data_IF_309229700803
#
_entry.id   IF_309229700803
#
_cell.length_a   1.000
_cell.length_b   1.000
_cell.length_c   1.000
_cell.angle_alpha   90.00
_cell.angle_beta   90.00
_cell.angle_gamma   90.00
#
_symmetry.space_group_name_H-M   'P 1'
#
loop_
_entity.id
_entity.type
_entity.pdbx_description
1 polymer ?
#
# COMPACT_ATOMS: atom_id res chain seq x y z
N UNK A 1 -66.64 6.97 -104.57
CA UNK A 1 -65.69 6.38 -106.16
C UNK A 1 -64.54 5.53 -105.45
N UNK A 2 -63.71 4.89 -106.04
CA UNK A 2 -63.02 3.44 -105.80
C UNK A 2 -61.63 4.70 -104.32
N UNK A 3 -61.07 6.35 -105.58
CA UNK A 3 -60.16 6.73 -105.09
C UNK A 3 -60.57 7.65 -103.37
N UNK A 4 -62.16 7.60 -103.69
CA UNK A 4 -62.85 8.26 -101.79
C UNK A 4 -62.28 6.86 -100.72
N UNK A 5 -62.54 5.96 -101.24
CA UNK A 5 -62.36 4.68 -100.16
C UNK A 5 -61.13 4.36 -100.32
N UNK A 6 -60.11 4.34 -101.07
CA UNK A 6 -58.48 4.26 -100.63
C UNK A 6 -58.11 5.14 -100.00
N UNK A 7 -58.44 6.75 -100.14
CA UNK A 7 -57.92 7.89 -99.27
C UNK A 7 -58.33 7.75 -97.76
N UNK A 8 -60.03 6.90 -97.54
CA UNK A 8 -60.34 6.75 -95.76
C UNK A 8 -59.08 5.54 -95.53
N UNK A 9 -59.04 4.58 -96.82
CA UNK A 9 -58.45 3.12 -95.85
C UNK A 9 -57.17 4.17 -95.90
N UNK A 10 -56.36 4.71 -96.49
CA UNK A 10 -55.07 5.08 -95.99
C UNK A 10 -55.14 5.86 -94.56
N UNK A 11 -56.10 6.89 -94.95
CA UNK A 11 -56.31 7.74 -93.72
C UNK A 11 -56.47 6.69 -92.06
N UNK A 12 -57.11 5.92 -92.23
CA UNK A 12 -57.51 4.86 -91.32
C UNK A 12 -56.19 3.99 -90.85
N UNK A 13 -55.26 3.61 -91.75
CA UNK A 13 -54.07 2.77 -91.68
C UNK A 13 -52.94 4.42 -91.14
N UNK A 14 -52.86 5.03 -91.50
CA UNK A 14 -52.26 6.23 -90.36
C UNK A 14 -52.37 6.61 -89.23
N UNK A 15 -53.90 6.56 -89.19
CA UNK A 15 -54.20 6.95 -87.53
C UNK A 15 -53.99 5.05 -86.89
N UNK A 16 -54.50 4.51 -87.07
CA UNK A 16 -53.86 3.07 -86.57
C UNK A 16 -52.28 3.13 -86.55
N UNK A 17 -51.44 3.09 -87.40
CA UNK A 17 -49.86 3.44 -87.32
C UNK A 17 -49.60 3.96 -86.48
N UNK A 18 -50.78 5.43 -86.06
CA UNK A 18 -50.34 6.88 -84.88
C UNK A 18 -50.74 6.06 -83.46
N UNK A 19 -51.62 5.21 -83.61
CA UNK A 19 -52.33 4.67 -82.17
C UNK A 19 -50.87 3.58 -81.76
N UNK A 20 -50.41 2.80 -83.01
CA UNK A 20 -49.73 1.85 -82.55
C UNK A 20 -48.21 2.03 -82.02
N UNK A 21 -47.51 3.20 -82.48
CA UNK A 21 -46.81 4.22 -81.93
C UNK A 21 -46.71 4.46 -80.97
N UNK A 22 -48.00 5.16 -80.65
CA UNK A 22 -48.40 5.93 -79.14
C UNK A 22 -48.49 4.87 -77.68
N UNK A 23 -49.25 3.87 -78.09
CA UNK A 23 -48.96 2.59 -77.28
C UNK A 23 -47.61 1.93 -77.07
N UNK A 24 -46.47 1.72 -78.34
CA UNK A 24 -45.14 1.15 -77.84
C UNK A 24 -44.42 2.12 -76.73
N UNK A 25 -44.61 3.27 -77.51
CA UNK A 25 -44.11 4.63 -76.25
C UNK A 25 -44.52 4.33 -74.96
N UNK A 26 -45.44 4.44 -74.67
CA UNK A 26 -46.20 4.02 -73.15
C UNK A 26 -45.77 2.68 -72.57
N UNK A 27 -45.83 1.79 -73.66
CA UNK A 27 -45.09 0.37 -73.19
C UNK A 27 -43.81 0.15 -72.53
N UNK A 28 -43.22 1.36 -73.39
CA UNK A 28 -41.62 1.45 -73.10
C UNK A 28 -41.71 2.35 -71.73
N UNK A 29 -41.99 3.32 -71.62
CA UNK A 29 -42.31 4.12 -70.94
C UNK A 29 -42.42 3.78 -69.11
N UNK A 30 -43.41 2.42 -69.20
CA UNK A 30 -43.96 1.85 -68.21
C UNK A 30 -42.96 1.00 -68.02
N UNK A 31 -42.57 -0.01 -68.88
CA UNK A 31 -41.20 -0.52 -68.67
C UNK A 31 -40.14 0.06 -67.60
N UNK A 32 -39.66 0.87 -68.50
CA UNK A 32 -38.76 1.80 -67.83
C UNK A 32 -39.02 2.37 -66.39
N UNK A 33 -39.99 2.51 -65.92
CA UNK A 33 -40.55 3.01 -65.00
C UNK A 33 -40.47 1.50 -64.06
N UNK A 34 -41.37 0.48 -64.34
CA UNK A 34 -40.89 -0.88 -63.47
C UNK A 34 -39.68 -1.11 -63.29
N UNK A 35 -38.97 -1.07 -63.87
CA UNK A 35 -37.50 -1.44 -63.80
C UNK A 35 -36.48 -0.83 -62.91
N UNK A 36 -37.14 0.87 -62.89
CA UNK A 36 -36.57 2.09 -62.01
C UNK A 36 -37.27 1.54 -60.28
N UNK A 37 -38.41 1.22 -60.63
CA UNK A 37 -38.82 1.04 -59.30
C UNK A 37 -38.67 -0.06 -58.77
N UNK A 38 -37.49 -1.60 -59.77
CA UNK A 38 -37.38 -2.77 -59.46
C UNK A 38 -35.58 -2.39 -59.01
N UNK A 39 -35.25 -1.45 -59.28
CA UNK A 39 -34.22 -1.14 -59.21
C UNK A 39 -34.08 -0.26 -57.15
N UNK A 40 -35.24 0.39 -57.15
CA UNK A 40 -35.16 1.25 -56.18
C UNK A 40 -35.30 0.28 -54.77
N UNK A 41 -36.32 -0.75 -55.13
CA UNK A 41 -36.66 -2.12 -54.31
C UNK A 41 -35.35 -2.70 -54.04
N UNK A 42 -34.78 -2.83 -54.99
CA UNK A 42 -33.19 -3.76 -54.66
C UNK A 42 -32.49 -3.01 -53.69
N UNK A 43 -32.29 -1.24 -54.23
CA UNK A 43 -31.47 -0.51 -53.09
C UNK A 43 -31.70 -0.52 -52.01
N UNK A 44 -33.10 -0.49 -51.80
CA UNK A 44 -33.69 -0.16 -49.95
C UNK A 44 -33.46 -1.66 -49.15
N UNK A 45 -33.62 -2.91 -49.92
CA UNK A 45 -33.04 -4.13 -49.71
C UNK A 45 -32.13 -4.25 -49.15
N UNK A 46 -30.80 -3.82 -49.89
CA UNK A 46 -29.48 -3.90 -49.64
C UNK A 46 -29.03 -2.99 -48.33
N UNK A 47 -29.52 -1.75 -48.39
CA UNK A 47 -29.48 -0.76 -47.22
C UNK A 47 -30.54 -1.24 -45.91
N UNK A 48 -31.53 -1.99 -46.19
CA UNK A 48 -31.86 -2.65 -44.56
C UNK A 48 -31.26 -3.67 -44.31
N UNK A 49 -30.90 -4.65 -45.42
CA UNK A 49 -29.41 -5.91 -44.54
C UNK A 49 -28.49 -5.12 -44.39
N UNK A 50 -27.91 -4.60 -44.73
CA UNK A 50 -26.50 -3.59 -43.47
C UNK A 50 -26.93 -3.28 -42.86
N UNK A 51 -28.37 -2.38 -42.56
CA UNK A 51 -28.50 -1.70 -41.08
C UNK A 51 -28.78 -3.06 -40.38
N UNK A 52 -29.48 -3.82 -40.75
CA UNK A 52 -30.02 -5.18 -39.80
C UNK A 52 -28.47 -5.60 -39.41
N UNK A 53 -27.58 -5.74 -40.01
CA UNK A 53 -26.13 -6.23 -39.30
C UNK A 53 -25.58 -5.53 -38.65
N UNK A 54 -25.43 -4.08 -38.92
CA UNK A 54 -25.39 -2.92 -37.77
C UNK A 54 -25.81 -2.53 -37.04
N UNK A 55 -26.83 -2.97 -36.56
CA UNK A 55 -28.21 -3.42 -35.50
C UNK A 55 -27.53 -4.46 -34.59
N UNK A 56 -27.48 -5.85 -35.00
CA UNK A 56 -27.09 -6.90 -34.65
C UNK A 56 -26.19 -6.80 -33.92
N UNK A 57 -24.78 -5.84 -34.74
CA UNK A 57 -23.46 -5.88 -33.98
C UNK A 57 -23.69 -4.64 -32.51
N UNK A 58 -23.83 -4.31 -32.89
CA UNK A 58 -24.86 -3.05 -31.87
C UNK A 58 -24.90 -3.86 -30.17
N UNK A 59 -25.73 -4.63 -30.99
CA UNK A 59 -26.23 -5.71 -29.96
C UNK A 59 -25.21 -6.48 -29.12
N UNK A 60 -24.54 -6.91 -30.10
CA UNK A 60 -23.71 -7.83 -29.36
C UNK A 60 -22.58 -6.59 -28.38
N UNK A 61 -22.20 -5.84 -29.09
CA UNK A 61 -20.93 -4.87 -28.18
C UNK A 61 -22.26 -4.25 -26.81
N UNK A 62 -23.72 -4.03 -26.77
CA UNK A 62 -24.01 -3.65 -25.77
C UNK A 62 -23.80 -5.18 -24.71
N UNK A 63 -23.90 -6.36 -24.77
CA UNK A 63 -24.17 -7.04 -24.30
C UNK A 63 -22.20 -7.37 -23.79
N UNK A 64 -21.35 -7.11 -24.45
CA UNK A 64 -19.77 -7.43 -24.20
C UNK A 64 -19.67 -6.18 -22.76
N UNK A 65 -20.30 -5.09 -23.35
CA UNK A 65 -19.91 -3.90 -22.22
C UNK A 65 -20.63 -4.39 -21.26
N UNK A 66 -21.98 -5.40 -21.05
CA UNK A 66 -22.82 -4.93 -19.55
C UNK A 66 -21.86 -6.36 -18.99
N UNK A 67 -21.41 -7.50 -19.56
CA UNK A 67 -20.52 -8.03 -18.79
C UNK A 67 -19.46 -7.91 -18.35
N UNK A 68 -18.28 -6.75 -19.28
CA UNK A 68 -17.38 -5.77 -18.98
C UNK A 68 -17.61 -5.36 -17.52
N UNK A 69 -19.15 -4.81 -17.66
CA UNK A 69 -19.35 -3.57 -16.39
C UNK A 69 -19.69 -4.73 -15.25
N UNK A 70 -20.16 -5.73 -15.31
CA UNK A 70 -20.30 -6.82 -13.79
C UNK A 70 -19.29 -7.06 -13.38
N UNK A 71 -17.82 -7.57 -14.26
CA UNK A 71 -16.89 -7.75 -13.92
C UNK A 71 -16.17 -6.66 -13.19
N UNK A 72 -16.38 -5.06 -13.34
CA UNK A 72 -15.50 -4.38 -12.68
C UNK A 72 -16.44 -4.42 -12.02
N UNK A 73 -17.17 -4.47 -11.51
CA UNK A 73 -18.69 -4.02 -10.29
C UNK A 73 -18.36 -5.03 -9.19
N UNK A 74 -17.86 -6.45 -9.95
CA UNK A 74 -17.57 -7.46 -8.71
C UNK A 74 -15.84 -7.25 -8.50
N UNK A 75 -15.27 -7.13 -9.14
CA UNK A 75 -14.01 -6.73 -8.39
C UNK A 75 -13.60 -5.58 -7.72
N UNK A 76 -14.61 -4.69 -7.63
CA UNK A 76 -14.72 -3.37 -7.08
C UNK A 76 -15.17 -3.64 -5.68
N UNK A 77 -16.30 -4.61 -5.86
CA UNK A 77 -16.87 -4.90 -4.45
C UNK A 77 -15.96 -5.53 -3.83
N UNK A 78 -15.04 -6.53 -4.09
CA UNK A 78 -14.23 -7.08 -3.75
C UNK A 78 -13.24 -6.38 -2.78
N UNK A 79 -12.91 -5.48 -3.76
CA UNK A 79 -11.55 -4.38 -2.96
C UNK A 79 -11.95 -3.78 -2.31
N UNK A 80 -13.64 -3.07 -2.01
CA UNK A 80 -14.02 -2.79 -1.35
C UNK A 80 -14.25 -3.23 -0.08
N UNK A 81 -14.72 -4.78 0.15
CA UNK A 81 -14.64 -5.96 1.39
C UNK A 81 -12.89 -6.18 1.71
N UNK A 82 -12.18 -6.03 1.21
CA UNK A 82 -10.56 -5.97 1.63
C UNK A 82 -10.50 -5.11 2.46
N UNK A 83 -10.91 -3.49 1.71
CA UNK A 83 -10.51 -2.23 2.37
C UNK A 83 -11.14 -2.10 3.86
N UNK A 84 -12.31 -2.63 3.46
CA UNK A 84 -13.18 -2.93 5.29
C UNK A 84 -12.33 -3.57 6.33
N UNK A 85 -11.86 -4.78 5.65
CA UNK A 85 -10.63 -5.64 6.50
C UNK A 85 -9.80 -4.95 7.45
N UNK A 86 -9.02 -4.32 5.73
CA UNK A 86 -7.53 -3.51 6.60
C UNK A 86 -8.09 -2.35 7.16
N UNK A 87 -8.91 -1.63 7.28
CA UNK A 87 -9.42 -0.40 8.22
C UNK A 87 -9.18 -1.57 9.58
N UNK A 88 -10.43 -2.21 9.52
CA UNK A 88 -10.01 -2.83 11.19
C UNK A 88 -9.41 -3.26 11.60
N UNK A 89 -8.19 -3.64 10.57
CA UNK A 89 -6.47 -4.18 11.24
C UNK A 89 -5.93 -2.59 11.39
N UNK A 90 -6.08 -1.57 11.05
CA UNK A 90 -5.12 -0.15 11.11
C UNK A 90 -5.96 -0.07 12.66
N UNK A 91 -7.01 -0.24 12.92
CA UNK A 91 -8.19 0.61 13.79
C UNK A 91 -7.45 0.15 15.19
N UNK A 92 -7.54 -1.37 14.90
CA UNK A 92 -6.69 -2.67 15.76
C UNK A 92 -5.16 -2.14 16.30
N UNK A 93 -4.78 -2.26 15.28
CA UNK A 93 -2.96 -2.11 15.48
C UNK A 93 -2.42 -0.34 15.58
N UNK A 94 -3.37 0.79 15.39
CA UNK A 94 -3.42 2.38 16.26
C UNK A 94 -3.96 2.15 17.64
N UNK A 95 -4.84 1.09 18.39
CA UNK A 95 -5.00 1.15 19.66
C UNK A 95 -4.04 0.51 20.01
N UNK A 96 -3.26 -1.06 19.58
CA UNK A 96 -2.31 -1.30 20.16
C UNK A 96 -1.27 -0.17 20.48
N UNK A 97 -0.89 0.49 19.27
CA UNK A 97 0.17 0.97 19.52
C UNK A 97 0.18 2.45 20.78
N UNK A 98 -1.23 3.02 20.86
CA UNK A 98 -1.30 3.61 22.17
C UNK A 98 -1.24 2.91 23.18
N UNK A 99 -1.74 1.76 23.43
CA UNK A 99 -1.15 1.01 24.53
C UNK A 99 -0.13 1.12 24.97
N UNK A 100 1.02 0.64 24.14
CA UNK A 100 2.19 0.16 23.66
C UNK A 100 2.93 1.47 24.47
N UNK A 101 2.73 2.77 23.27
CA UNK A 101 3.24 3.97 24.21
C UNK A 101 2.64 4.25 25.41
N UNK A 102 1.87 4.03 26.21
CA UNK A 102 1.80 4.49 28.14
C UNK A 102 2.50 3.22 28.42
N UNK A 103 2.98 1.99 27.56
CA UNK A 103 3.26 1.35 28.78
C UNK A 103 4.86 1.43 28.72
N UNK A 104 5.39 2.30 27.04
CA UNK A 104 6.65 2.62 27.41
C UNK A 104 6.75 4.01 28.04
N UNK A 105 5.85 4.90 28.11
CA UNK A 105 5.97 5.76 29.24
C UNK A 105 6.01 5.31 31.13
N UNK A 106 5.13 4.56 30.85
CA UNK A 106 4.82 3.76 32.26
C UNK A 106 6.76 3.11 32.59
N UNK A 107 7.26 2.58 31.80
CA UNK A 107 8.01 1.92 31.83
C UNK A 107 9.32 2.91 31.70
N UNK A 108 9.81 3.86 31.12
CA UNK A 108 10.34 5.00 31.04
C UNK A 108 10.49 5.72 32.82
N UNK A 109 9.47 6.15 33.53
CA UNK A 109 9.22 6.72 34.46
C UNK A 109 9.07 5.69 36.02
N UNK A 110 8.95 4.33 35.56
CA UNK A 110 10.08 3.50 36.53
C UNK A 110 11.61 3.63 36.37
N UNK A 111 11.98 3.28 35.37
CA UNK A 111 13.27 3.92 35.19
C UNK A 111 13.94 4.83 36.26
N UNK A 112 13.29 6.01 35.84
CA UNK A 112 13.53 7.22 36.02
C UNK A 112 13.55 7.30 37.47
N UNK A 113 12.43 6.69 38.07
CA UNK A 113 12.22 6.27 39.79
C UNK A 113 13.97 5.63 39.95
N UNK A 114 14.53 4.76 39.61
CA UNK A 114 15.61 4.26 39.83
C UNK A 114 17.22 4.98 40.10
N UNK A 115 17.13 6.21 39.44
CA UNK A 115 18.07 7.50 39.71
C UNK A 115 17.79 8.27 40.78
N UNK A 116 18.61 8.75 40.66
CA UNK A 116 18.87 10.45 41.51
C UNK A 116 17.81 11.41 40.52
N UNK A 117 17.33 12.37 41.19
CA UNK A 117 16.36 13.48 40.35
C UNK A 117 17.51 14.19 39.24
N UNK A 118 18.52 14.56 39.44
CA UNK A 118 19.37 15.52 38.74
C UNK A 118 20.69 14.22 37.83
N UNK A 119 20.86 12.95 37.83
CA UNK A 119 20.87 12.01 36.93
C UNK A 119 19.76 12.15 36.02
N UNK A 120 18.96 11.72 36.44
CA UNK A 120 17.47 11.71 35.74
C UNK A 120 17.60 12.51 34.62
N UNK A 121 17.40 14.32 35.37
CA UNK A 121 17.31 15.67 34.39
C UNK A 121 18.42 15.58 33.10
N UNK A 122 19.91 15.37 33.93
CA UNK A 122 21.00 15.05 33.24
C UNK A 122 20.70 14.05 31.70
N UNK A 123 20.69 12.60 32.00
CA UNK A 123 20.03 12.22 30.70
C UNK A 123 19.45 12.46 29.92
N UNK A 124 18.62 12.95 30.21
CA UNK A 124 17.68 13.33 29.60
C UNK A 124 17.63 14.70 28.58
N UNK A 125 18.48 15.73 29.29
CA UNK A 125 18.54 16.83 28.88
C UNK A 125 20.05 16.14 27.81
N UNK A 126 20.86 15.34 27.88
CA UNK A 126 21.91 15.05 27.12
C UNK A 126 21.54 13.93 25.56
N UNK A 127 20.27 13.52 26.11
CA UNK A 127 19.71 12.67 24.40
C UNK A 127 18.84 13.61 23.86
N UNK A 128 18.47 14.68 24.20
CA UNK A 128 17.97 15.69 24.01
C UNK A 128 18.82 17.05 22.93
N UNK A 129 20.11 17.00 23.73
CA UNK A 129 21.01 17.86 23.42
C UNK A 129 21.95 17.22 21.79
N UNK A 130 22.09 15.71 22.03
CA UNK A 130 22.89 15.24 21.62
C UNK A 130 21.66 14.86 19.68
N UNK A 131 20.45 14.82 19.96
CA UNK A 131 19.57 14.65 18.89
C UNK A 131 19.71 16.21 18.18
N UNK A 132 19.33 17.51 19.14
CA UNK A 132 19.26 18.73 18.68
C UNK A 132 20.58 19.31 17.38
N UNK A 133 21.95 18.73 18.30
CA UNK A 133 23.16 19.52 17.53
C UNK A 133 24.10 18.26 16.65
N UNK A 134 22.90 17.48 16.79
CA UNK A 134 24.00 15.91 15.62
C UNK A 134 25.16 15.78 16.22
N UNK A 135 25.21 15.67 17.57
CA UNK A 135 26.85 15.49 18.58
C UNK A 135 26.98 14.11 18.09
N UNK A 136 28.14 13.69 17.14
CA UNK A 136 28.34 12.07 16.57
C UNK A 136 29.83 11.75 18.20
N UNK A 137 29.83 10.67 17.98
CA UNK A 137 30.23 10.23 19.42
C UNK A 137 29.88 9.63 20.72
N UNK A 138 28.81 9.64 20.80
CA UNK A 138 27.94 9.43 21.84
C UNK A 138 27.86 8.01 22.17
N UNK A 139 27.91 7.07 23.08
CA UNK A 139 27.63 6.19 22.93
C UNK A 139 26.54 5.38 23.55
N UNK A 140 25.85 6.07 24.61
CA UNK A 140 25.08 6.17 25.61
C UNK A 140 25.64 6.10 27.32
N UNK A 141 24.68 5.91 28.20
CA UNK A 141 24.61 5.23 29.10
C UNK A 141 25.02 3.99 29.48
N UNK A 142 25.66 3.63 30.06
CA UNK A 142 26.73 2.24 30.26
C UNK A 142 25.44 1.10 30.18
N UNK A 143 24.34 1.83 30.70
CA UNK A 143 23.31 0.10 31.08
C UNK A 143 22.96 -0.10 29.88
N UNK A 144 22.44 0.76 28.63
CA UNK A 144 22.41 0.38 27.48
C UNK A 144 22.97 -0.04 26.57
N UNK A 145 24.35 -0.56 26.45
CA UNK A 145 25.80 -0.63 26.05
C UNK A 145 26.27 -2.50 26.10
N UNK A 146 25.24 -3.15 26.92
CA UNK A 146 25.52 -4.63 27.39
C UNK A 146 24.29 -5.28 27.75
N UNK A 147 24.47 -6.27 27.17
CA UNK A 147 23.91 -7.93 27.24
C UNK A 147 24.21 -8.46 28.93
N UNK A 148 23.22 -9.14 29.99
CA UNK A 148 23.88 -9.98 30.67
C UNK A 148 22.93 -11.10 31.05
N UNK A 149 23.31 -12.16 31.37
CA UNK A 149 22.24 -13.14 31.79
C UNK A 149 21.63 -13.41 33.48
N UNK A 150 20.18 -13.17 33.60
CA UNK A 150 19.85 -13.02 34.46
C UNK A 150 20.33 -13.55 35.58
N UNK A 151 21.06 -14.84 35.68
CA UNK A 151 21.66 -15.29 36.65
C UNK A 151 22.72 -14.55 37.40
N UNK A 152 23.62 -13.77 36.54
CA UNK A 152 24.43 -12.55 37.29
C UNK A 152 23.70 -10.95 37.06
N UNK A 153 22.63 -10.86 36.89
CA UNK A 153 22.25 -9.48 37.05
C UNK A 153 21.90 -8.98 38.49
N UNK A 154 21.53 -9.48 39.53
CA UNK A 154 22.38 -8.81 40.46
C UNK A 154 23.86 -8.55 41.22
N UNK A 155 24.45 -9.04 40.89
CA UNK A 155 26.07 -8.80 40.99
C UNK A 155 26.29 -7.74 40.25
N UNK A 156 26.28 -7.72 38.66
CA UNK A 156 26.56 -6.74 37.84
C UNK A 156 26.35 -5.22 38.57
N UNK A 157 24.27 -5.25 38.57
CA UNK A 157 24.30 -4.04 39.12
C UNK A 157 24.47 -3.76 40.37
N UNK A 158 24.47 -4.37 41.74
CA UNK A 158 25.49 -3.97 43.08
C UNK A 158 26.78 -3.53 42.63
N UNK A 159 27.58 -4.51 41.87
CA UNK A 159 29.08 -3.70 41.24
C UNK A 159 28.82 -2.66 40.18
N UNK A 160 28.02 -2.45 39.28
CA UNK A 160 28.02 -0.93 38.52
C UNK A 160 27.68 0.44 39.53
N UNK A 161 26.88 -0.12 40.52
CA UNK A 161 25.78 1.04 41.28
C UNK A 161 25.81 2.63 40.08
N UNK A 162 25.83 3.22 40.90
CA UNK A 162 25.53 4.43 40.04
C UNK A 162 26.30 4.79 38.80
N UNK A 163 27.24 3.67 38.09
CA UNK A 163 28.17 3.86 36.73
C UNK A 163 27.07 3.44 36.00
N UNK A 164 26.54 2.33 36.39
CA UNK A 164 25.35 1.97 35.45
C UNK A 164 24.89 3.53 34.29
N UNK A 165 24.61 4.73 34.65
CA UNK A 165 23.85 5.60 34.44
C UNK A 165 25.39 6.67 33.82
N UNK A 166 26.80 6.64 33.74
CA UNK A 166 27.70 7.22 33.02
C UNK A 166 27.23 6.73 31.62
N UNK A 167 27.39 7.77 30.91
CA UNK A 167 27.69 8.35 29.60
C UNK A 167 28.70 7.71 28.54
N UNK A 168 28.77 7.03 28.20
CA UNK A 168 30.17 6.32 27.20
C UNK A 168 30.45 7.36 26.30
N UNK A 169 31.54 8.07 26.02
CA UNK A 169 31.99 8.82 24.60
C UNK A 169 33.10 8.75 23.99
N UNK A 170 33.59 9.01 22.84
CA UNK A 170 34.73 8.42 22.13
C UNK A 170 35.96 9.36 22.94
N UNK A 171 35.54 10.72 22.76
CA UNK A 171 36.76 11.40 23.55
C UNK A 171 36.51 12.62 24.44
N UNK A 172 37.11 13.31 25.01
CA UNK A 172 37.20 13.94 26.37
C UNK A 172 36.71 15.20 25.93
N UNK A 173 37.17 15.43 24.61
CA UNK A 173 36.32 16.72 23.56
C UNK A 173 34.82 16.93 23.33
N UNK A 174 34.24 15.58 22.88
CA UNK A 174 33.06 15.23 22.96
C UNK A 174 32.34 15.62 24.31
N UNK A 175 33.01 14.60 25.28
CA UNK A 175 32.49 15.35 26.60
C UNK A 175 32.55 16.46 27.43
N UNK A 176 33.31 16.55 26.89
CA UNK A 176 33.34 19.05 27.51
C UNK A 176 32.31 19.74 26.52
N UNK A 177 32.13 19.60 25.28
CA UNK A 177 31.20 19.98 24.50
C UNK A 177 29.76 19.94 25.58
N UNK A 178 29.42 18.37 25.30
CA UNK A 178 28.16 18.00 26.00
C UNK A 178 28.02 18.71 27.83
N UNK A 179 29.29 18.93 28.16
CA UNK A 179 29.16 19.84 29.64
C UNK A 179 28.98 20.70 29.14
N UNK A 180 29.27 21.80 28.43
CA UNK A 180 29.31 22.92 28.14
C UNK A 180 27.84 23.59 28.28
N UNK A 181 26.87 22.79 27.34
CA UNK A 181 26.03 22.88 26.91
C UNK A 181 24.89 21.99 28.21
N UNK A 182 25.52 21.50 28.72
CA UNK A 182 24.47 20.85 29.92
C UNK A 182 24.01 22.11 30.87
N UNK A 183 25.53 22.92 31.06
CA UNK A 183 25.97 24.13 31.81
C UNK A 183 24.60 25.05 31.71
N UNK A 184 24.73 25.49 30.15
CA UNK A 184 24.23 26.21 30.03
C UNK A 184 22.82 26.20 29.79
N UNK A 185 21.98 25.00 29.47
CA UNK A 185 20.66 24.38 30.30
C UNK A 185 20.09 24.71 31.29
N UNK A 186 21.18 24.22 32.42
CA UNK A 186 20.97 24.79 33.78
C UNK A 186 20.76 23.33 34.14
N UNK A 187 20.74 21.94 33.36
CA UNK A 187 20.05 21.05 33.78
C UNK A 187 20.89 19.92 34.00
N UNK A 188 20.68 18.84 35.42
CA UNK A 188 21.16 17.87 36.16
C UNK A 188 22.81 17.92 36.01
N UNK A 189 22.88 16.12 36.03
CA UNK A 189 24.32 16.27 36.23
C UNK A 189 24.69 14.77 35.82
N UNK A 190 25.60 14.61 35.20
CA UNK A 190 26.31 13.10 34.21
C UNK A 190 27.75 13.17 34.63
N UNK A 191 27.92 11.66 34.55
CA UNK A 191 29.46 11.48 34.27
C UNK A 191 29.66 10.93 33.48
N UNK A 192 30.71 11.25 32.57
CA UNK A 192 31.17 11.06 31.06
C UNK A 192 32.17 10.15 31.44
N UNK A 193 32.32 8.70 30.59
CA UNK A 193 33.77 8.08 30.26
C UNK A 193 33.83 8.24 28.87
N UNK A 194 35.68 9.00 28.65
CA UNK A 194 35.83 8.89 27.29
C UNK A 194 36.91 8.27 27.03
N UNK A 195 36.38 7.23 25.79
CA UNK A 195 37.14 6.36 26.23
C UNK A 195 39.07 6.37 25.91
N UNK A 196 39.09 7.33 25.22
CA UNK A 196 39.88 8.21 24.94
C UNK A 196 41.70 8.43 26.00
N UNK A 197 40.67 8.71 27.33
CA UNK A 197 41.19 8.72 28.28
C UNK A 197 41.06 7.82 29.43
N UNK A 198 40.55 7.22 29.22
CA UNK A 198 40.74 5.66 30.04
C UNK A 198 41.68 4.54 29.80
N UNK A 199 42.10 4.40 31.10
CA UNK A 199 43.46 3.49 31.02
C UNK A 199 43.31 2.94 32.55
N UNK A 200 42.41 1.99 32.52
CA UNK A 200 41.96 0.35 33.32
C UNK A 200 42.99 -0.60 33.38
N UNK A 201 43.77 -0.49 34.73
CA UNK A 201 44.67 -1.49 34.97
C UNK A 201 44.22 -3.01 34.37
N UNK A 202 45.45 -3.52 34.00
CA UNK A 202 45.19 -4.96 33.74
C UNK A 202 45.36 -6.13 35.44
N UNK A 203 44.48 -6.09 35.51
CA UNK A 203 44.81 -7.10 37.26
C UNK A 203 44.71 -8.57 36.94
N UNK A 204 45.63 -9.16 36.85
CA UNK A 204 45.59 -11.04 37.16
C UNK A 204 44.69 -11.62 37.61
N UNK A 205 43.93 -12.09 36.99
CA UNK A 205 42.44 -13.17 37.67
C UNK A 205 42.96 -14.18 37.89
N UNK A 206 42.20 -15.01 39.04
CA UNK A 206 42.43 -16.41 39.73
C UNK A 206 42.17 -17.27 38.59
N UNK A 207 43.05 -18.37 38.90
CA UNK A 207 42.23 -19.61 37.92
C UNK A 207 41.35 -20.37 38.80
N UNK A 208 40.58 -20.41 38.86
CA UNK A 208 40.14 -21.44 40.17
C UNK A 208 38.14 -21.44 39.33
N UNK A 209 37.37 -22.64 39.21
CA UNK A 209 36.30 -22.92 38.73
C UNK A 209 35.31 -21.90 39.91
N UNK A 210 35.54 -21.39 40.79
CA UNK A 210 34.46 -21.02 41.70
C UNK A 210 35.06 -19.16 41.58
N UNK A 211 35.83 -19.16 41.01
CA UNK A 211 36.02 -17.36 41.00
C UNK A 211 35.81 -16.49 39.32
N UNK A 212 34.66 -16.76 39.57
CA UNK A 212 34.17 -16.03 37.83
C UNK A 212 34.15 -14.60 37.84
N UNK A 213 35.32 -14.31 36.63
CA UNK A 213 35.83 -13.32 36.23
C UNK A 213 34.16 -12.62 35.72
N UNK A 214 33.84 -11.56 36.11
CA UNK A 214 32.39 -10.75 35.63
C UNK A 214 32.48 -9.85 34.42
N UNK A 215 33.74 -9.15 33.82
CA UNK A 215 34.02 -9.14 32.54
C UNK A 215 33.36 -10.22 31.81
N UNK A 216 33.82 -11.16 31.55
CA UNK A 216 33.27 -12.66 31.09
C UNK A 216 32.03 -12.47 30.86
N UNK A 217 31.31 -12.73 31.61
CA UNK A 217 29.56 -12.38 31.56
C UNK A 217 28.59 -11.62 30.76
N UNK A 218 29.37 -10.27 30.95
CA UNK A 218 28.59 -9.50 29.82
C UNK A 218 28.93 -9.41 28.27
N UNK A 219 28.32 -9.30 27.32
CA UNK A 219 28.36 -9.45 26.45
C UNK A 219 28.26 -7.99 25.57
N UNK A 220 29.02 -6.95 25.09
CA UNK A 220 29.04 -5.85 24.95
C UNK A 220 30.19 -5.41 23.50
N UNK A 221 30.44 -4.41 23.11
CA UNK A 221 30.58 -4.34 21.35
C UNK A 221 32.30 -3.83 22.34
N UNK A 222 33.70 -4.60 21.69
CA UNK A 222 35.02 -4.52 21.91
C UNK A 222 35.14 -3.40 21.98
N UNK A 223 34.80 -2.12 21.31
CA UNK A 223 35.31 -1.00 20.80
C UNK A 223 34.72 -0.41 22.59
N UNK A 224 34.42 -0.64 23.41
CA UNK A 224 33.27 0.23 24.64
C UNK A 224 34.26 -0.73 25.87
N UNK A 225 35.17 -1.99 25.21
CA UNK A 225 36.07 -2.63 26.36
C UNK A 225 36.60 -1.60 27.54
N UNK A 226 37.78 -0.39 27.29
CA UNK A 226 37.80 0.38 28.63
C UNK A 226 36.66 0.76 29.47
N UNK A 227 35.75 0.77 29.14
CA UNK A 227 34.47 1.20 29.56
C UNK A 227 34.37 0.93 30.49
N UNK A 228 34.16 -0.78 30.01
CA UNK A 228 33.84 -2.19 30.43
C UNK A 228 34.38 -2.09 31.55
N UNK A 229 36.00 -2.57 31.27
CA UNK A 229 37.08 -2.74 31.99
C UNK A 229 37.04 -1.88 33.41
N UNK A 230 36.98 -0.41 33.04
CA UNK A 230 37.03 0.39 34.34
C UNK A 230 36.13 0.25 35.15
N UNK A 231 35.10 -0.42 35.05
CA UNK A 231 33.67 -0.68 35.91
C UNK A 231 33.97 -2.02 36.50
N UNK A 232 34.34 -2.78 35.50
CA UNK A 232 33.41 -4.50 36.25
C UNK A 232 35.06 -5.00 36.23
N UNK A 233 36.32 -4.81 35.49
CA UNK A 233 37.53 -5.61 35.49
C UNK A 233 38.30 -5.90 36.75
N UNK A 234 37.65 -5.20 37.61
CA UNK A 234 38.35 -5.36 39.04
C UNK A 234 38.03 -6.60 40.16
N UNK A 235 36.52 -7.31 39.37
CA UNK A 235 35.51 -7.92 40.04
C UNK A 235 35.20 -9.06 39.37
N UNK A 236 35.41 -10.33 40.90
CA UNK A 236 34.65 -11.66 40.45
C UNK A 236 34.09 -11.99 40.93
N UNK A 237 32.92 -12.77 40.24
CA UNK A 237 32.00 -13.18 41.19
C UNK A 237 32.12 -15.05 42.08
N UNK A 238 32.40 -14.72 43.08
CA UNK A 238 31.95 -16.26 43.76
C UNK A 238 30.65 -16.50 44.31
N UNK A 239 30.90 -18.13 44.59
CA UNK A 239 29.32 -18.53 45.05
C UNK A 239 29.02 -18.59 46.87
N UNK A 240 29.76 -17.95 47.53
CA UNK A 240 29.65 -17.57 48.39
C UNK A 240 31.14 -16.67 49.05
N UNK A 241 30.11 -16.00 50.33
CA UNK A 241 30.88 -14.50 50.87
C UNK A 241 32.50 -15.16 51.30
N UNK A 242 32.46 -16.35 51.87
CA UNK A 242 33.42 -16.89 52.32
C UNK A 242 34.50 -16.95 51.52
N UNK A 243 33.95 -17.33 50.74
CA UNK A 243 34.79 -18.05 49.46
C UNK A 243 35.80 -16.21 48.86
N UNK A 244 34.33 -15.56 48.74
CA UNK A 244 34.61 -14.06 48.35
C UNK A 244 36.05 -13.21 48.68
N UNK A 245 35.60 -13.81 50.68
CA UNK A 245 36.82 -12.71 51.56
C UNK A 245 38.19 -13.59 51.22
N UNK A 246 38.13 -14.64 51.23
CA UNK A 246 39.19 -15.69 50.96
C UNK A 246 40.04 -15.02 49.75
N UNK A 247 39.48 -15.06 48.41
CA UNK A 247 40.10 -14.69 47.15
C UNK A 247 40.35 -12.79 47.66
N UNK A 248 39.72 -12.03 48.21
CA UNK A 248 40.18 -10.98 47.91
C UNK A 248 41.22 -10.41 49.02
N UNK A 249 41.60 -11.39 49.90
CA UNK A 249 43.01 -11.23 51.22
C UNK A 249 44.18 -11.96 50.81
N UNK A 250 43.68 -13.08 49.70
CA UNK A 250 45.00 -13.39 48.55
C UNK A 250 45.50 -12.89 47.43
N UNK A 251 44.66 -12.13 46.83
CA UNK A 251 44.78 -11.35 45.83
C UNK A 251 44.74 -9.83 45.90
N UNK A 252 46.01 -8.77 45.53
CA UNK A 252 45.81 -7.66 45.17
C UNK A 252 45.21 -6.74 44.71
N UNK A 253 44.25 -5.48 44.84
CA UNK A 253 43.50 -5.36 43.92
C UNK A 253 42.29 -5.50 43.53
N UNK A 254 41.74 -6.92 43.86
CA UNK A 254 40.47 -7.41 43.20
C UNK A 254 38.85 -7.19 44.50
N UNK A 255 38.07 -7.18 43.90
CA UNK A 255 37.10 -6.98 44.42
C UNK A 255 35.97 -8.47 44.17
N UNK A 256 35.46 -8.61 45.11
CA UNK A 256 34.76 -10.03 45.26
C UNK A 256 32.95 -10.30 45.11
N UNK A 257 32.36 -10.40 44.64
CA UNK A 257 31.07 -10.42 44.65
C UNK A 257 30.39 -12.02 44.19
N UNK A 258 29.44 -12.22 45.18
CA UNK A 258 28.44 -12.84 45.23
C UNK A 258 27.38 -12.98 44.39
N UNK A 259 26.63 -13.58 43.94
CA UNK A 259 25.34 -14.40 43.29
C UNK A 259 24.26 -13.08 43.64
N UNK A 260 24.04 -13.05 45.00
CA UNK A 260 23.40 -12.33 45.18
C UNK A 260 22.85 -10.63 45.62
N UNK A 261 24.65 -10.64 45.31
CA UNK A 261 25.03 -8.98 45.36
C UNK A 261 25.96 -8.84 46.74
N UNK A 262 26.01 -9.32 47.72
CA UNK A 262 27.46 -9.17 48.64
C UNK A 262 28.62 -9.37 48.25
N UNK A 263 29.06 -7.64 48.90
CA UNK A 263 30.23 -7.53 48.15
C UNK A 263 31.42 -7.80 49.40
N UNK A 264 32.71 -7.99 48.47
CA UNK A 264 34.14 -7.69 49.60
C UNK A 264 34.98 -6.98 48.76
N UNK A 265 35.02 -5.77 49.34
CA UNK A 265 35.90 -4.53 48.63
C UNK A 265 37.28 -4.94 49.15
N UNK A 266 38.57 -4.91 47.87
CA UNK A 266 39.67 -5.05 48.15
C UNK A 266 40.28 -4.30 49.67
N UNK A 267 39.84 -3.47 49.82
CA UNK A 267 40.39 -2.82 51.30
C UNK A 267 39.49 -3.70 52.59
N UNK A 268 38.87 -5.08 52.32
CA UNK A 268 38.09 -5.93 53.50
C UNK A 268 37.08 -5.38 53.73
N UNK A 269 36.35 -4.26 53.56
CA UNK A 269 35.37 -3.97 53.79
C UNK A 269 34.00 -4.88 53.35
N UNK A 270 33.16 -5.38 53.85
CA UNK A 270 31.76 -5.81 53.49
C UNK A 270 30.63 -5.23 53.42
N UNK A 271 30.25 -5.56 52.75
CA UNK A 271 28.33 -5.01 52.09
C UNK A 271 27.60 -5.63 51.34
N UNK A 272 26.25 -6.20 52.35
CA UNK A 272 25.72 -6.98 51.91
C UNK A 272 24.31 -6.78 52.37
N UNK A 273 23.10 -7.36 52.25
CA UNK A 273 21.94 -7.55 52.58
C UNK A 273 20.84 -7.66 51.43
N UNK A 274 19.30 -7.68 51.73
CA UNK A 274 18.42 -7.71 51.14
C UNK A 274 18.59 -7.18 50.05
N UNK A 275 18.36 -7.56 48.58
CA UNK A 275 18.72 -7.05 47.23
C UNK A 275 16.49 -7.03 46.82
N UNK A 276 16.02 -5.77 46.67
CA UNK A 276 14.75 -5.55 46.69
C UNK A 276 14.56 -6.04 45.19
N UNK A 277 14.26 -7.21 44.52
CA UNK A 277 13.94 -7.53 42.88
C UNK A 277 13.30 -6.90 41.81
N UNK A 278 12.06 -5.72 43.05
CA UNK A 278 11.49 -5.14 42.06
C UNK A 278 12.25 -3.98 41.80
N UNK A 279 12.57 -3.43 42.34
CA UNK A 279 13.88 -1.90 42.23
C UNK A 279 15.19 -2.31 41.39
N UNK A 280 15.67 -3.41 40.57
CA UNK A 280 16.26 -3.78 39.80
C UNK A 280 15.88 -2.68 38.57
N UNK A 281 17.16 -1.94 38.06
CA UNK A 281 17.52 -0.96 37.28
C UNK A 281 17.43 -1.68 36.02
N UNK A 282 18.34 -2.85 36.16
CA UNK A 282 18.76 -3.31 34.57
C UNK A 282 17.18 -3.86 33.88
N UNK A 283 16.15 -4.48 34.95
CA UNK A 283 15.01 -5.06 34.45
C UNK A 283 14.06 -3.58 34.60
N UNK A 284 13.96 -2.38 34.84
CA UNK A 284 13.46 -1.27 34.59
C UNK A 284 14.06 -1.00 33.32
N UNK A 285 15.09 -1.42 32.80
CA UNK A 285 15.81 -0.74 31.36
C UNK A 285 15.11 -1.86 30.44
N UNK A 286 15.72 -3.21 30.46
CA UNK A 286 15.22 -4.14 29.61
C UNK A 286 13.39 -3.93 29.29
N UNK A 287 12.60 -3.86 30.50
CA UNK A 287 11.31 -2.92 30.18
C UNK A 287 11.08 -2.21 29.20
N UNK A 288 11.86 -0.92 29.60
CA UNK A 288 11.94 0.21 27.94
C UNK A 288 12.07 -0.33 26.54
N UNK A 289 13.42 -1.30 26.68
CA UNK A 289 13.56 -1.66 25.41
C UNK A 289 12.77 -2.50 25.01
N UNK A 290 12.15 -3.29 25.62
CA UNK A 290 10.93 -4.64 25.35
C UNK A 290 9.84 -3.25 24.96
N UNK A 291 9.50 -2.38 25.32
CA UNK A 291 8.12 -1.58 25.19
C UNK A 291 8.53 -0.43 24.19
N UNK A 292 9.83 0.48 23.85
CA UNK A 292 10.66 0.47 22.90
C UNK A 292 10.67 -0.40 21.21
N UNK A 293 10.56 -1.25 21.03
CA UNK A 293 10.87 -2.29 20.05
C UNK A 293 9.64 -2.47 19.69
N UNK A 294 8.58 -2.53 20.75
CA UNK A 294 7.08 -3.10 20.68
C UNK A 294 6.44 -1.84 19.80
N UNK A 295 6.60 -0.39 20.13
CA UNK A 295 6.06 0.95 19.93
C UNK A 295 6.85 1.01 18.47
N UNK A 296 8.17 1.01 18.09
CA UNK A 296 8.48 0.68 16.74
C UNK A 296 8.02 -0.43 15.75
N UNK A 297 7.80 -1.59 16.32
CA UNK A 297 7.34 -2.18 15.38
C UNK A 297 6.04 -2.30 15.46
N UNK A 298 5.16 -1.41 16.41
CA UNK A 298 3.39 -1.16 15.52
C UNK A 298 3.70 0.15 15.02
N UNK A 299 4.61 1.01 14.93
CA UNK A 299 4.40 2.45 13.96
C UNK A 299 4.91 1.34 12.09
N UNK A 300 6.35 0.74 12.39
CA UNK A 300 5.99 0.25 10.25
C UNK A 300 4.90 -0.75 10.64
N UNK A 301 4.31 -1.16 10.90
CA UNK A 301 3.21 -2.14 10.94
C UNK A 301 2.32 -0.94 10.55
N UNK A 302 1.58 -0.08 11.53
CA UNK A 302 0.55 0.95 11.08
C UNK A 302 0.85 1.42 9.72
N UNK A 303 2.18 2.18 9.70
CA UNK A 303 2.72 2.61 8.38
C UNK A 303 2.60 1.97 6.63
N UNK A 304 2.35 0.41 6.86
CA UNK A 304 2.28 -0.46 5.79
C UNK A 304 1.32 -0.75 5.93
N UNK A 305 0.30 -0.84 6.42
CA UNK A 305 -1.47 -0.52 6.44
C UNK A 305 -1.70 0.54 6.05
N UNK A 306 -1.53 1.49 6.17
CA UNK A 306 -1.53 3.08 5.97
C UNK A 306 -1.52 2.98 4.10
N UNK A 307 -0.23 2.56 3.72
CA UNK A 307 -0.20 2.77 2.27
C UNK A 307 -0.83 1.43 1.74
N UNK A 308 -0.82 0.19 1.96
CA UNK A 308 -1.72 -0.81 1.43
C UNK A 308 -3.37 0.02 1.03
N UNK A 309 -3.56 0.48 1.95
CA UNK A 309 -4.89 1.31 2.34
C UNK A 309 -5.54 1.99 1.06
N UNK A 310 -4.02 3.13 0.79
CA UNK A 310 -3.73 4.34 -0.02
C UNK A 310 -3.73 3.79 -1.11
N UNK A 311 -2.98 2.60 -1.88
CA UNK A 311 -3.34 1.67 -2.86
C UNK A 311 -3.95 1.27 -3.33
N UNK A 312 -4.68 0.94 -2.41
CA UNK A 312 -6.54 -0.33 -2.45
C UNK A 312 -7.52 0.97 -2.85
N UNK A 313 -7.37 2.54 -2.36
CA UNK A 313 -8.08 3.51 -2.28
C UNK A 313 -8.17 4.22 -3.82
N UNK A 314 -6.24 4.17 -4.33
CA UNK A 314 -6.74 4.33 -5.45
C UNK A 314 -6.77 3.77 -6.82
N UNK A 315 -6.77 2.25 -6.52
CA UNK A 315 -7.38 1.21 -7.22
C UNK A 315 -8.91 1.45 -7.65
N UNK A 316 -9.23 1.06 -5.99
CA UNK A 316 -11.09 1.45 -6.31
C UNK A 316 -11.19 2.96 -7.30
N UNK A 317 -10.76 3.88 -6.57
CA UNK A 317 -11.26 5.19 -7.47
C UNK A 317 -11.00 5.01 -9.02
N UNK A 318 -9.75 4.34 -9.52
CA UNK A 318 -9.37 3.86 -11.32
C UNK A 318 -10.75 3.01 -12.00
N UNK A 319 -11.09 1.96 -10.75
CA UNK A 319 -12.11 1.01 -11.45
C UNK A 319 -13.28 1.74 -11.34
N UNK A 320 -13.98 2.31 -10.65
CA UNK A 320 -14.81 3.38 -10.46
C UNK A 320 -14.85 4.12 -11.90
N UNK A 321 -13.75 4.91 -12.11
CA UNK A 321 -13.58 5.96 -13.02
C UNK A 321 -14.06 4.84 -14.24
N UNK A 322 -13.49 4.14 -14.80
CA UNK A 322 -13.53 2.61 -15.66
C UNK A 322 -15.28 2.57 -15.63
N UNK A 323 -15.73 2.07 -14.98
CA UNK A 323 -17.11 2.12 -15.01
C UNK A 323 -18.14 2.57 -15.44
N UNK A 324 -17.88 4.13 -14.78
CA UNK A 324 -18.49 5.39 -15.38
C UNK A 324 -18.15 5.75 -16.81
N UNK A 325 -17.26 5.60 -17.21
CA UNK A 325 -16.65 5.76 -18.79
C UNK A 325 -17.30 4.28 -19.48
N UNK A 326 -17.33 3.60 -19.18
CA UNK A 326 -17.77 2.59 -19.95
C UNK A 326 -19.79 2.56 -19.68
N UNK A 327 -20.25 3.44 -19.07
CA UNK A 327 -21.69 3.63 -18.65
C UNK A 327 -22.13 4.94 -19.82
N UNK A 328 -21.49 5.18 -19.58
CA UNK A 328 -21.32 6.47 -20.77
C UNK A 328 -21.31 5.89 -22.36
N UNK A 329 -20.04 5.35 -22.51
CA UNK A 329 -20.45 4.49 -23.58
C UNK A 329 -21.47 3.79 -23.74
N UNK A 330 -22.07 3.05 -22.86
CA UNK A 330 -23.05 2.05 -23.22
C UNK A 330 -24.48 2.52 -23.57
N UNK A 331 -24.49 4.15 -22.84
CA UNK A 331 -25.73 4.89 -23.10
C UNK A 331 -25.57 5.88 -24.33
N UNK A 332 -24.65 5.84 -24.96
CA UNK A 332 -24.54 6.86 -26.37
C UNK A 332 -25.44 5.34 -27.46
N UNK A 333 -24.16 4.11 -27.20
CA UNK A 333 -24.82 3.05 -28.15
C UNK A 333 -25.94 2.31 -27.99
N UNK A 334 -26.64 2.70 -27.03
CA UNK A 334 -28.05 2.25 -26.74
C UNK A 334 -28.86 3.44 -27.49
N UNK A 335 -28.53 4.57 -27.28
CA UNK A 335 -29.38 5.88 -28.49
C UNK A 335 -29.11 5.68 -29.91
N UNK A 336 -27.78 5.31 -30.38
CA UNK A 336 -27.73 5.22 -31.37
C UNK A 336 -28.45 4.34 -32.38
N UNK A 337 -28.61 2.59 -31.28
CA UNK A 337 -29.11 1.79 -31.38
C UNK A 337 -31.02 1.97 -31.73
N UNK A 338 -31.22 2.85 -31.05
CA UNK A 338 -32.46 3.07 -30.76
C UNK A 338 -32.78 3.89 -32.26
N UNK A 339 -32.03 5.00 -32.31
CA UNK A 339 -32.17 5.42 -34.03
C UNK A 339 -31.93 4.53 -35.37
N UNK A 340 -30.97 3.99 -35.21
CA UNK A 340 -31.22 2.65 -35.89
C UNK A 340 -32.38 1.96 -36.44
N UNK A 341 -32.72 1.20 -35.32
CA UNK A 341 -34.07 0.72 -35.08
C UNK A 341 -35.34 1.64 -35.88
N UNK A 342 -35.32 2.98 -35.50
CA UNK A 342 -36.60 4.21 -36.34
C UNK A 342 -36.03 4.03 -37.60
N UNK A 343 -34.94 4.12 -38.29
CA UNK A 343 -34.44 4.07 -39.63
C UNK A 343 -34.96 2.79 -40.35
N UNK A 344 -34.53 1.60 -39.47
CA UNK A 344 -35.20 0.04 -39.92
C UNK A 344 -36.30 0.26 -40.40
N UNK A 345 -37.29 0.66 -39.42
CA UNK A 345 -38.32 0.71 -39.43
C UNK A 345 -39.06 1.39 -40.73
N UNK A 346 -38.47 2.60 -40.99
CA UNK A 346 -38.82 3.57 -42.27
C UNK A 346 -38.22 2.63 -43.80
N UNK A 347 -37.31 2.04 -43.34
CA UNK A 347 -36.68 1.19 -44.69
C UNK A 347 -37.71 0.24 -45.06
N UNK A 348 -38.10 -0.33 -43.86
CA UNK A 348 -39.18 -1.97 -44.30
C UNK A 348 -40.25 -1.55 -44.96
N UNK A 349 -40.96 0.06 -44.41
CA UNK A 349 -41.88 0.25 -44.98
C UNK A 349 -41.91 0.70 -46.30
N UNK A 350 -40.39 1.58 -46.46
CA UNK A 350 -39.90 1.75 -47.78
C UNK A 350 -39.91 1.11 -49.13
N UNK A 351 -39.33 0.15 -48.30
CA UNK A 351 -39.14 -1.32 -49.38
C UNK A 351 -40.32 -1.67 -49.79
N UNK A 352 -41.44 -2.15 -48.60
CA UNK A 352 -42.96 -2.52 -48.89
C UNK A 352 -43.46 -1.85 -50.09
N UNK A 353 -43.48 -0.42 -50.01
CA UNK A 353 -44.36 0.75 -51.11
C UNK A 353 -43.73 0.55 -51.89
N UNK A 354 -42.53 0.17 -52.15
CA UNK A 354 -41.68 0.22 -53.38
C UNK A 354 -41.97 -1.29 -54.23
N UNK A 355 -41.97 -1.98 -53.66
CA UNK A 355 -42.51 -3.40 -54.32
C UNK A 355 -43.99 -3.66 -54.85
N UNK A 356 -44.97 -2.78 -54.09
CA UNK A 356 -45.60 -2.68 -54.16
C UNK A 356 -46.02 -1.79 -55.86
N UNK A 357 -45.24 -0.78 -55.92
CA UNK A 357 -45.12 -0.16 -56.89
C UNK A 357 -45.08 -0.97 -57.95
N UNK A 358 -43.67 -1.63 -57.81
CA UNK A 358 -43.20 -2.86 -59.03
C UNK A 358 -44.68 -3.50 -59.38
N UNK A 359 -45.30 -4.35 -58.59
CA UNK A 359 -46.07 -5.11 -58.75
C UNK A 359 -47.27 -4.38 -59.63
N UNK A 360 -47.56 -2.75 -59.16
CA UNK A 360 -48.62 -2.26 -60.22
C UNK A 360 -48.12 -1.77 -60.98
N UNK A 361 -47.23 -1.28 -61.28
CA UNK A 361 -46.03 -1.00 -62.71
C UNK A 361 -46.17 -2.32 -63.43
N UNK A 362 -46.16 -3.59 -63.36
CA UNK A 362 -45.89 -4.94 -64.36
C UNK A 362 -47.27 -5.26 -64.78
N UNK A 363 -48.32 -5.00 -63.76
CA UNK A 363 -49.64 -5.11 -64.22
C UNK A 363 -50.20 -4.34 -65.25
N UNK A 364 -49.87 -3.34 -64.94
CA UNK A 364 -50.09 -1.78 -65.90
C UNK A 364 -49.43 -2.35 -67.59
N UNK A 365 -48.05 -2.71 -67.93
CA UNK A 365 -46.93 -3.33 -68.30
C UNK A 365 -47.87 -4.24 -69.33
N UNK A 366 -48.61 -5.62 -68.38
CA UNK A 366 -49.11 -6.71 -68.91
C UNK A 366 -50.20 -5.99 -69.67
N UNK A 367 -51.01 -5.14 -69.08
CA UNK A 367 -52.02 -4.63 -69.51
C UNK A 367 -51.69 -4.08 -70.82
N UNK A 368 -51.02 -2.86 -71.11
CA UNK A 368 -50.54 -2.67 -72.25
C UNK A 368 -50.29 -3.44 -73.50
N UNK A 369 -49.13 -4.16 -73.25
CA UNK A 369 -49.25 -5.10 -73.88
C UNK A 369 -50.12 -5.73 -74.71
N UNK A 370 -51.31 -6.36 -73.82
CA UNK A 370 -52.18 -7.29 -74.44
C UNK A 370 -53.09 -6.25 -75.29
N UNK A 371 -53.25 -4.93 -74.97
CA UNK A 371 -53.70 -3.58 -75.61
C UNK A 371 -53.09 -3.74 -76.75
N UNK A 372 -51.49 -3.64 -77.07
CA UNK A 372 -50.80 -3.59 -78.08
C UNK A 372 -51.22 -4.37 -79.38
N UNK A 373 -51.52 -6.04 -78.35
CA UNK A 373 -51.06 -6.96 -79.46
C UNK A 373 -53.08 -6.60 -79.97
N UNK A 374 -53.92 -6.37 -79.53
CA UNK A 374 -55.17 -6.35 -80.03
C UNK A 374 -55.33 -5.49 -81.08
N UNK A 375 -54.63 -4.20 -80.97
CA UNK A 375 -54.57 -2.82 -81.96
C UNK A 375 -53.67 -3.77 -83.04
N UNK A 376 -52.74 -4.95 -82.98
CA UNK A 376 -52.44 -5.40 -84.32
C UNK A 376 -52.91 -6.26 -84.98
N UNK A 377 -54.01 -6.54 -84.13
CA UNK A 377 -55.15 -7.35 -85.06
C UNK A 377 -56.18 -6.72 -85.71
#
# INVERSE_FOLDING_TARGET
SVADRDAALHAHMSDVDQEAAALDHAVKEAQAACDAAKAQAAELAGQRTSLESHVAQQGADLASMQDEWRTLRDERDALLEHKKELWKQETKTSAQLTHARDELSSAQRSLVGTMDRATAAGLQCVEALVARENIKGVYGPLYQLFRVDDRYKTAVEATAGASLFHVVVDTDETASRILHLLQQEKSGRVTFMPLNRLRPPDTPYPQAPDAIVMLRKLSFDELLLPAFKQVFGKTIICPRLDIAAAYVRSTQGLNAITLDGDQVDRRGALSGGYHDASRSRLDAVRRVQRSLATVEAGEQALAQLRHELHELEQTCTHKYSEMLRLEGQRHQLHESRAAAHHELTWLRRSETDAYARCERLEQVVSQRHVEQTLSLI
#
